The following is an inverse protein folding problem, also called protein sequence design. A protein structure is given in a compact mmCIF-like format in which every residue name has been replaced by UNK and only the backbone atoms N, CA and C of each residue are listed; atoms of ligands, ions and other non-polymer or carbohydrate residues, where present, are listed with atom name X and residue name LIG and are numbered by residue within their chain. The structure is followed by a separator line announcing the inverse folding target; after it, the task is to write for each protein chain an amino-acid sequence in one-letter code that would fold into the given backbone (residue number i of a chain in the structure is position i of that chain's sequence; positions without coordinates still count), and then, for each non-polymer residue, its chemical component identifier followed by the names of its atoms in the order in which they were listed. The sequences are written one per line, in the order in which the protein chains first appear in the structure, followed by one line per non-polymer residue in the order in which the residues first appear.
data_IF_458251012147
#
_entry.id   IF_458251012147
#
_cell.length_a   1.000
_cell.length_b   1.000
_cell.length_c   1.000
_cell.angle_alpha   90.00
_cell.angle_beta   90.00
_cell.angle_gamma   90.00
#
_symmetry.space_group_name_H-M   'P 1'
#
loop_
_entity.id
_entity.type
_entity.pdbx_description
1 polymer ?
#
# COMPACT_ATOMS: atom_id res chain seq x y z
N UNK A 1 -24.34 -22.97 13.01
CA UNK A 1 -24.17 -21.91 11.87
C UNK A 1 -23.55 -20.75 12.11
N UNK A 2 -22.19 -20.74 12.02
CA UNK A 2 -21.34 -19.47 12.59
C UNK A 2 -21.90 -18.24 11.22
N UNK A 3 -22.24 -17.28 11.65
CA UNK A 3 -22.21 -16.11 10.27
C UNK A 3 -20.78 -16.17 9.56
N UNK A 4 -20.95 -15.75 8.49
CA UNK A 4 -19.89 -15.67 7.74
C UNK A 4 -19.81 -14.41 6.73
N UNK A 5 -18.84 -13.62 6.36
CA UNK A 5 -19.32 -13.20 5.32
C UNK A 5 -17.71 -12.99 3.98
N UNK A 6 -18.04 -12.92 2.96
CA UNK A 6 -17.39 -13.29 1.75
C UNK A 6 -17.05 -11.84 0.77
N UNK A 7 -15.66 -11.71 0.40
CA UNK A 7 -15.41 -10.75 -0.44
C UNK A 7 -13.74 -10.99 -1.20
N UNK A 8 -13.59 -10.02 -1.33
CA UNK A 8 -11.73 -9.81 -2.03
C UNK A 8 -11.22 -8.46 -1.01
N UNK A 9 -10.29 -9.36 -0.55
CA UNK A 9 -9.57 -8.37 0.01
C UNK A 9 -8.08 -8.21 -0.04
N UNK A 10 -7.34 -7.21 0.13
CA UNK A 10 -5.86 -7.09 0.34
C UNK A 10 -5.72 -7.35 1.94
N UNK A 11 -4.84 -8.02 1.61
CA UNK A 11 -3.21 -8.83 2.83
C UNK A 11 -2.86 -7.79 3.59
N UNK A 12 -2.73 -7.11 4.70
CA UNK A 12 -1.72 -6.58 5.20
C UNK A 12 -1.18 -7.51 6.82
N UNK A 13 -0.13 -7.05 7.08
CA UNK A 13 0.48 -7.81 8.40
C UNK A 13 0.12 -7.00 9.51
N UNK A 14 -0.23 -7.72 10.66
CA UNK A 14 -0.38 -6.97 12.04
C UNK A 14 0.80 -6.95 12.76
N UNK A 15 1.54 -6.44 12.84
CA UNK A 15 2.41 -6.91 14.72
C UNK A 15 1.83 -7.66 15.51
N UNK A 16 0.55 -7.87 15.75
CA UNK A 16 -0.04 -8.57 16.83
C UNK A 16 0.17 -10.60 16.07
N UNK A 17 0.41 -10.58 14.60
CA UNK A 17 0.52 -11.99 13.97
C UNK A 17 -0.82 -12.16 13.82
N UNK A 18 -1.48 -11.28 13.32
CA UNK A 18 -3.05 -11.72 12.50
C UNK A 18 -2.88 -11.02 11.17
N UNK A 19 -3.89 -11.19 10.46
CA UNK A 19 -3.66 -10.73 9.22
C UNK A 19 -5.28 -9.62 8.65
N UNK A 20 -4.57 -8.17 8.71
CA UNK A 20 -5.53 -7.19 8.16
C UNK A 20 -5.95 -6.85 6.77
N UNK A 21 -7.17 -7.88 7.01
CA UNK A 21 -8.20 -7.84 5.38
C UNK A 21 -8.72 -6.44 5.20
N UNK A 22 -8.34 -5.83 4.00
CA UNK A 22 -9.16 -4.48 3.69
C UNK A 22 -9.72 -5.07 2.72
N UNK A 23 -11.39 -4.66 2.70
CA UNK A 23 -12.07 -5.49 1.70
C UNK A 23 -12.03 -4.21 0.50
N UNK A 24 -12.08 -4.74 -0.57
CA UNK A 24 -11.69 -3.59 -1.88
C UNK A 24 -13.02 -3.15 -2.17
N UNK A 25 -14.11 -3.38 -2.12
CA UNK A 25 -15.44 -2.62 -2.45
C UNK A 25 -15.43 -1.59 -1.19
N UNK A 26 -15.41 -1.98 0.32
CA UNK A 26 -15.90 -0.75 1.25
C UNK A 26 -14.86 -0.27 1.67
N UNK A 27 -13.52 -0.57 1.83
CA UNK A 27 -12.62 -0.43 2.42
C UNK A 27 -11.99 -0.43 4.10
N UNK A 28 -13.09 -1.31 4.48
CA UNK A 28 -12.86 -1.60 5.72
C UNK A 28 -12.22 -2.69 6.17
N UNK A 29 -11.37 -2.51 7.11
CA UNK A 29 -10.53 -3.79 7.59
C UNK A 29 -11.03 -4.52 8.82
N UNK A 30 -10.34 -5.87 8.16
CA UNK A 30 -10.83 -6.95 9.33
C UNK A 30 -9.92 -7.74 9.84
N UNK A 31 -9.57 -7.47 11.29
CA UNK A 31 -8.58 -8.40 11.40
C UNK A 31 -9.06 -10.02 11.55
N UNK A 32 -8.16 -10.73 11.34
CA UNK A 32 -8.72 -12.30 10.88
C UNK A 32 -7.16 -12.79 11.27
N UNK A 33 -7.91 -14.57 11.78
CA UNK A 33 -6.46 -15.38 12.21
C UNK A 33 -6.90 -16.49 10.40
N UNK A 34 -5.27 -17.08 10.87
CA UNK A 34 -5.33 -18.62 10.13
C UNK A 34 -4.99 -18.18 8.55
N UNK A 35 -4.82 -19.25 7.90
CA UNK A 35 -4.30 -19.22 6.94
C UNK A 35 -2.97 -18.93 6.60
N UNK A 36 -1.76 -19.59 5.41
CA UNK A 36 -1.08 -18.59 5.11
C UNK A 36 -0.84 -18.04 4.08
N UNK A 37 -1.01 -16.73 4.68
CA UNK A 37 -1.20 -15.70 3.40
C UNK A 37 0.43 -15.05 3.55
N UNK A 38 0.52 -14.10 2.41
CA UNK A 38 1.66 -13.15 2.03
C UNK A 38 1.02 -12.16 2.14
N UNK A 39 1.81 -10.86 2.97
CA UNK A 39 1.24 -9.45 3.00
C UNK A 39 1.47 -8.95 1.63
N UNK A 40 0.33 -8.32 0.87
CA UNK A 40 -0.07 -7.25 -0.09
C UNK A 40 -0.69 -8.03 -1.11
N UNK A 41 -1.16 -9.48 -1.02
CA UNK A 41 -1.67 -10.25 -1.64
C UNK A 41 -3.25 -9.83 -1.91
N UNK A 42 -3.71 -9.86 -3.02
CA UNK A 42 -5.25 -9.85 -3.38
C UNK A 42 -5.74 -11.33 -3.15
N UNK A 43 -6.88 -11.43 -2.16
CA UNK A 43 -7.88 -13.03 -2.34
C UNK A 43 -8.92 -12.57 -2.48
N UNK A 44 -9.68 -13.32 -2.75
CA UNK A 44 -11.00 -13.54 -2.19
C UNK A 44 -11.38 -14.77 -1.32
N UNK A 45 -11.66 -14.12 -0.73
CA UNK A 45 -12.21 -15.48 0.57
C UNK A 45 -13.76 -15.14 1.57
N UNK A 46 -13.90 -16.05 1.98
CA UNK A 46 -14.61 -16.26 3.36
C UNK A 46 -14.44 -16.13 4.34
N UNK A 47 -14.61 -15.01 5.37
CA UNK A 47 -13.84 -15.27 6.89
C UNK A 47 -15.19 -15.47 7.79
N UNK A 48 -15.53 -16.95 8.70
CA UNK A 48 -16.01 -17.38 9.40
C UNK A 48 -15.67 -16.47 11.07
N UNK A 49 -16.90 -15.94 11.65
CA UNK A 49 -17.32 -15.01 12.71
C UNK A 49 -17.63 -16.17 13.98
N UNK A 50 -16.88 -15.96 15.04
CA UNK A 50 -17.15 -16.43 16.30
C UNK A 50 -16.95 -15.57 17.45
N UNK A 51 -17.81 -15.74 18.08
CA UNK A 51 -17.63 -14.63 19.06
C UNK A 51 -16.98 -12.57 19.20
N UNK A 52 -17.28 -12.87 17.80
CA UNK A 52 -16.54 -10.95 17.35
C UNK A 52 -15.40 -11.38 16.74
N UNK A 53 -14.15 -12.93 17.18
CA UNK A 53 -13.28 -13.22 16.48
C UNK A 53 -13.59 -13.66 15.14
N UNK A 54 -12.62 -12.60 13.63
CA UNK A 54 -12.63 -13.74 12.73
C UNK A 54 -11.90 -14.18 12.61
N UNK A 55 -11.95 -15.23 11.30
CA UNK A 55 -10.91 -16.69 11.16
C UNK A 55 -11.18 -17.03 9.61
N UNK A 56 -10.28 -17.11 8.97
CA UNK A 56 -9.85 -16.82 7.34
C UNK A 56 -10.28 -18.81 7.17
N UNK A 57 -11.59 -18.64 6.89
CA UNK A 57 -12.31 -20.47 6.26
C UNK A 57 -11.58 -20.49 5.44
N UNK A 58 -11.99 -19.95 4.24
CA UNK A 58 -11.30 -20.45 2.40
C UNK A 58 -10.82 -19.21 1.93
N UNK A 59 -10.13 -19.31 1.02
CA UNK A 59 -9.13 -18.22 0.22
C UNK A 59 -8.79 -18.66 -1.15
N UNK A 60 -8.58 -17.93 -2.14
CA UNK A 60 -7.82 -17.92 -3.09
C UNK A 60 -7.06 -16.89 -3.59
N UNK A 61 -5.53 -16.92 -3.91
CA UNK A 61 -5.11 -15.79 -4.23
C UNK A 61 -5.35 -15.30 -5.72
N UNK A 62 -5.86 -14.25 -5.81
CA UNK A 62 -6.02 -13.57 -7.45
C UNK A 62 -4.81 -12.86 -7.91
N UNK A 63 -4.33 -12.34 -6.44
CA UNK A 63 -3.15 -11.47 -7.58
C UNK A 63 -2.33 -11.23 -6.51
N UNK A 64 -0.76 -10.95 -6.55
CA UNK A 64 0.23 -10.42 -5.57
C UNK A 64 0.76 -9.27 -5.70
N UNK A 65 0.83 -8.52 -5.16
CA UNK A 65 1.39 -7.27 -4.58
C UNK A 65 2.61 -7.40 -3.18
N UNK A 66 3.87 -7.32 -4.17
CA UNK A 66 4.91 -6.40 -2.96
C UNK A 66 4.42 -5.71 -2.25
N UNK A 67 4.44 -5.18 -1.05
CA UNK A 67 4.27 -4.41 0.13
C UNK A 67 5.53 -3.99 0.41
N UNK A 68 5.90 -3.01 0.77
CA UNK A 68 6.97 -2.74 1.41
C UNK A 68 7.26 -1.31 2.34
N UNK A 69 7.08 -1.38 3.86
CA UNK A 69 6.58 -0.42 4.38
C UNK A 69 8.23 0.05 4.80
N UNK A 70 8.72 1.29 5.24
CA UNK A 70 9.93 1.59 5.73
C UNK A 70 9.57 3.24 6.19
N UNK A 71 10.28 3.17 7.42
CA UNK A 71 10.37 4.12 8.50
C UNK A 71 11.86 4.70 8.05
N UNK A 72 11.93 5.68 8.56
CA UNK A 72 13.70 6.36 8.71
C UNK A 72 14.40 6.94 7.57
N UNK A 73 13.83 6.65 6.08
CA UNK A 73 14.48 6.80 5.09
C UNK A 73 15.21 8.21 4.96
N UNK A 74 16.26 8.27 4.15
CA UNK A 74 16.95 9.31 3.59
C UNK A 74 16.97 9.24 2.06
N UNK A 75 17.58 10.56 2.06
CA UNK A 75 17.86 9.99 0.35
C UNK A 75 16.66 10.12 -0.37
N UNK A 76 15.40 10.85 -0.12
CA UNK A 76 14.62 10.76 -1.03
C UNK A 76 14.78 10.82 -2.56
N UNK A 77 14.44 10.26 -3.33
CA UNK A 77 14.42 10.71 -5.00
C UNK A 77 13.76 12.05 -5.63
N UNK A 78 14.20 12.74 -6.33
CA UNK A 78 13.40 13.90 -6.55
C UNK A 78 12.46 14.41 -7.16
N UNK A 79 11.72 13.77 -7.26
CA UNK A 79 9.69 13.79 -7.76
C UNK A 79 9.89 13.45 -6.58
N UNK A 80 9.83 12.62 -5.50
CA UNK A 80 9.42 13.01 -4.19
C UNK A 80 9.11 14.06 -3.10
N UNK A 81 10.66 14.65 -3.03
CA UNK A 81 11.08 15.97 -2.83
C UNK A 81 10.37 16.88 -3.50
N UNK A 82 10.30 17.52 -4.59
CA UNK A 82 9.37 17.77 -5.65
C UNK A 82 7.73 17.78 -5.14
N UNK A 83 7.39 17.20 -5.40
CA UNK A 83 5.51 16.89 -4.86
C UNK A 83 5.65 17.33 -3.51
N UNK A 84 6.66 16.88 -2.36
CA UNK A 84 6.24 17.32 -1.11
C UNK A 84 6.69 18.91 -1.27
N UNK A 85 7.04 19.49 -1.87
CA UNK A 85 7.65 21.11 -1.81
C UNK A 85 6.13 21.43 -2.44
N UNK A 86 5.76 20.92 -3.87
CA UNK A 86 4.19 21.55 -4.58
C UNK A 86 3.44 21.28 -3.33
N UNK A 87 3.20 20.17 -2.61
CA UNK A 87 2.21 20.00 -1.86
C UNK A 87 1.53 20.87 -0.50
N UNK A 88 3.05 21.20 -0.16
CA UNK A 88 3.47 22.33 0.96
C UNK A 88 2.70 23.66 0.22
N UNK A 89 2.73 24.30 -0.72
CA UNK A 89 2.82 25.32 -1.38
C UNK A 89 1.41 25.65 -1.98
N UNK A 90 0.78 24.03 -1.89
CA UNK A 90 -0.66 24.21 -2.20
C UNK A 90 -1.74 24.17 -1.26
N UNK A 91 -1.05 23.59 0.27
CA UNK A 91 -1.65 23.12 0.81
C UNK A 91 -2.76 22.08 0.62
N UNK A 92 -2.45 21.23 0.10
CA UNK A 92 -2.72 19.89 -0.41
C UNK A 92 -2.35 18.46 0.37
N UNK A 93 -3.33 17.59 1.03
CA UNK A 93 -3.05 16.58 1.82
C UNK A 93 -2.58 16.06 1.43
N UNK A 94 -2.96 15.26 -0.36
CA UNK A 94 -2.40 14.45 -0.72
C UNK A 94 -1.84 14.44 -2.16
N UNK A 95 -1.04 14.48 -2.76
CA UNK A 95 -0.53 14.81 -4.75
C UNK A 95 -0.20 13.77 -4.79
N UNK A 96 0.15 13.27 -6.01
CA UNK A 96 1.02 12.40 -6.98
C UNK A 96 1.02 13.07 -8.45
N UNK A 97 1.57 12.11 -9.06
CA UNK A 97 2.48 12.43 -10.28
C UNK A 97 2.91 11.23 -10.69
N UNK A 98 2.89 10.44 -12.72
CA UNK A 98 3.02 9.99 -13.04
C UNK A 98 4.76 9.57 -13.62
N UNK A 99 5.59 8.62 -13.14
CA UNK A 99 7.28 9.19 -13.40
C UNK A 99 7.52 7.99 -14.27
N UNK A 100 8.34 8.26 -15.58
CA UNK A 100 8.97 8.28 -16.94
C UNK A 100 10.60 7.47 -16.69
N UNK A 101 10.37 6.61 -17.05
CA UNK A 101 11.73 6.15 -17.99
C UNK A 101 12.66 7.39 -18.60
N UNK A 102 13.79 6.82 -18.79
CA UNK A 102 14.88 7.45 -19.74
C UNK A 102 14.16 7.77 -21.06
N UNK A 103 13.35 6.67 -21.26
CA UNK A 103 12.46 6.98 -23.15
C UNK A 103 11.54 7.81 -22.61
N UNK A 104 11.09 8.32 -21.84
CA UNK A 104 9.82 9.28 -21.40
C UNK A 104 8.77 8.05 -21.43
N UNK A 105 8.34 6.96 -21.28
CA UNK A 105 7.75 5.89 -21.02
C UNK A 105 7.26 5.77 -19.47
N UNK A 106 5.71 6.04 -19.68
CA UNK A 106 5.17 5.67 -17.57
C UNK A 106 5.80 4.54 -17.39
N UNK A 107 6.80 4.63 -16.06
CA UNK A 107 6.94 3.40 -15.45
C UNK A 107 6.66 3.31 -14.36
N UNK A 108 6.06 4.26 -13.61
CA UNK A 108 5.25 4.07 -12.26
C UNK A 108 4.51 5.34 -11.78
N UNK A 109 4.34 5.61 -10.84
CA UNK A 109 3.48 6.87 -10.12
C UNK A 109 3.89 7.02 -8.29
N UNK A 110 3.76 8.26 -8.30
CA UNK A 110 4.26 8.52 -6.26
C UNK A 110 3.38 9.62 -6.32
N UNK A 111 2.92 9.20 -5.09
CA UNK A 111 1.97 9.63 -4.44
C UNK A 111 2.47 10.49 -2.67
N UNK A 112 2.44 11.78 -2.47
CA UNK A 112 3.07 12.28 -1.10
C UNK A 112 2.22 12.36 -0.71
N UNK A 113 1.95 12.42 0.65
CA UNK A 113 1.19 12.64 1.95
C UNK A 113 0.91 13.37 2.86
N UNK A 114 0.62 14.35 3.25
CA UNK A 114 1.15 15.50 4.33
C UNK A 114 0.41 15.15 5.75
N UNK A 115 2.09 14.83 6.96
CA UNK A 115 1.49 14.54 7.93
C UNK A 115 0.98 16.15 8.25
N UNK A 116 -0.44 15.86 8.39
CA UNK A 116 -1.50 17.14 9.06
C UNK A 116 -0.95 17.05 10.56
N UNK A 117 -0.87 18.30 11.00
CA UNK A 117 -0.64 19.06 12.08
C UNK A 117 -1.76 18.66 13.12
N UNK A 118 -1.11 17.16 13.68
CA UNK A 118 -1.95 16.60 15.04
C UNK A 118 -2.16 15.15 15.07
N UNK A 119 -1.21 14.60 15.23
CA UNK A 119 -0.75 13.42 15.96
C UNK A 119 -0.92 11.88 14.74
N UNK A 120 -1.51 12.05 13.80
CA UNK A 120 -1.39 11.57 12.44
C UNK A 120 -0.63 10.66 12.51
N UNK A 121 -0.74 9.20 12.03
CA UNK A 121 0.77 9.09 11.70
C UNK A 121 0.52 7.83 10.76
N UNK A 122 0.46 8.78 9.52
CA UNK A 122 0.01 8.79 8.35
C UNK A 122 0.78 7.03 7.71
N UNK A 123 1.72 7.16 8.07
CA UNK A 123 2.82 5.62 7.59
C UNK A 123 1.75 4.53 8.10
N UNK A 124 1.66 4.76 9.53
CA UNK A 124 1.34 3.34 10.40
C UNK A 124 -0.34 3.43 9.86
N UNK A 125 -1.03 4.63 9.27
CA UNK A 125 -2.05 4.29 9.20
C UNK A 125 -2.78 3.52 7.74
N UNK A 126 -1.89 3.90 6.73
CA UNK A 126 -0.95 3.52 5.51
C UNK A 126 -0.73 1.66 5.55
N UNK A 127 0.21 1.52 6.76
CA UNK A 127 0.30 -0.02 6.92
C UNK A 127 -0.80 -0.55 7.68
N UNK A 128 -1.45 -0.10 8.44
CA UNK A 128 -3.14 -1.30 8.82
C UNK A 128 -4.23 -0.91 8.16
N UNK A 129 -4.09 -0.02 7.06
CA UNK A 129 -5.07 -0.45 6.17
C UNK A 129 -6.48 0.79 6.49
N UNK A 130 -6.04 1.83 7.63
CA UNK A 130 -7.05 3.09 7.82
C UNK A 130 -7.03 4.03 6.95
N UNK A 131 -5.94 4.03 6.24
CA UNK A 131 -5.82 4.90 4.92
C UNK A 131 -5.54 3.46 3.52
N UNK A 132 -6.67 3.39 3.49
CA UNK A 132 -6.84 2.41 2.16
C UNK A 132 -5.80 2.65 0.88
N UNK A 133 -4.84 1.67 0.47
CA UNK A 133 -4.00 1.79 -0.87
C UNK A 133 -4.66 1.71 -2.17
N UNK A 134 -5.77 0.88 -1.76
CA UNK A 134 -6.44 0.54 -3.40
C UNK A 134 -7.06 1.49 -4.39
N UNK A 135 -7.86 2.52 -3.84
CA UNK A 135 -7.59 3.94 -5.16
C UNK A 135 -6.05 3.97 -5.42
N UNK A 136 -5.32 4.01 -5.21
CA UNK A 136 -3.95 4.44 -5.82
C UNK A 136 -3.22 3.04 -6.50
N UNK A 137 -3.78 2.07 -5.85
CA UNK A 137 -3.85 0.79 -7.03
C UNK A 137 -4.14 0.76 -8.01
N UNK A 138 -5.30 0.77 -7.57
CA UNK A 138 -6.67 0.27 -8.89
C UNK A 138 -6.10 1.41 -10.45
N UNK A 139 -4.99 2.40 -10.00
CA UNK A 139 -4.51 3.50 -11.09
C UNK A 139 -3.31 2.76 -11.84
N UNK A 140 -2.92 1.16 -11.29
CA UNK A 140 -1.59 1.30 -11.86
C UNK A 140 -2.09 -0.10 -12.98
N UNK A 141 -3.67 -0.69 -13.24
CA UNK A 141 -4.45 -1.22 -14.03
C UNK A 141 -4.50 -0.66 -15.52
N UNK A 142 -4.48 0.54 -15.33
CA UNK A 142 -4.16 1.07 -16.77
C UNK A 142 -3.07 0.74 -17.19
N UNK A 143 -1.65 0.71 -16.73
CA UNK A 143 -0.62 0.27 -17.03
C UNK A 143 -0.14 -1.01 -17.42
N UNK A 144 -0.19 -1.86 -16.29
CA UNK A 144 -0.32 -3.27 -16.81
C UNK A 144 -1.24 -3.84 -15.85
N UNK A 145 -1.41 -5.48 -16.05
CA UNK A 145 -2.06 -6.39 -14.94
C UNK A 145 -0.95 -6.22 -13.81
N UNK A 146 -1.25 -6.89 -12.46
CA UNK A 146 -1.05 -7.12 -11.54
C UNK A 146 0.15 -8.39 -11.91
N UNK A 147 1.46 -8.67 -11.57
CA UNK A 147 2.04 -8.01 -9.95
C UNK A 147 2.36 -6.86 -10.05
N UNK A 148 2.09 -6.09 -8.87
CA UNK A 148 2.51 -4.81 -8.44
C UNK A 148 3.88 -4.88 -7.17
N UNK A 149 4.53 -3.83 -7.40
CA UNK A 149 5.34 -3.47 -5.98
C UNK A 149 5.20 -2.10 -5.95
N UNK A 150 4.85 -1.77 -4.26
CA UNK A 150 4.45 -0.96 -3.86
C UNK A 150 5.38 -0.11 -2.55
N UNK A 151 6.28 0.95 -2.71
CA UNK A 151 7.28 1.34 -1.05
C UNK A 151 6.28 2.35 -0.72
N UNK A 152 6.18 2.14 0.59
CA UNK A 152 5.45 3.10 1.53
C UNK A 152 6.84 3.58 2.71
N UNK A 153 6.84 4.81 2.18
CA UNK A 153 8.38 5.69 2.38
C UNK A 153 7.81 6.47 3.41
N UNK A 154 8.53 6.46 4.77
CA UNK A 154 8.29 7.20 5.68
C UNK A 154 9.84 8.17 6.19
N UNK A 155 9.75 9.54 5.36
CA UNK A 155 11.56 9.76 5.66
C UNK A 155 11.95 10.91 6.85
N UNK A 156 12.92 10.91 7.24
CA UNK A 156 13.51 11.62 8.31
C UNK A 156 12.92 12.81 7.90
N UNK A 157 13.72 13.52 7.13
CA UNK A 157 14.11 14.56 7.10
C UNK A 157 12.79 15.84 6.06
N UNK A 158 11.40 15.14 6.27
CA UNK A 158 10.50 15.70 5.28
C UNK A 158 9.33 15.23 6.06
N UNK A 159 8.30 15.96 6.95
CA UNK A 159 6.60 15.49 7.26
C UNK A 159 5.81 15.43 6.10
N UNK A 160 6.10 14.10 6.03
CA UNK A 160 5.47 13.55 4.46
C UNK A 160 5.45 12.05 4.31
N UNK A 161 4.52 11.35 4.11
CA UNK A 161 4.93 9.88 3.41
C UNK A 161 4.96 9.55 1.84
N UNK A 162 5.53 8.82 1.56
CA UNK A 162 5.69 8.65 -0.16
C UNK A 162 5.44 7.57 -0.47
N UNK A 163 3.91 7.11 -1.01
CA UNK A 163 3.99 6.08 -1.66
C UNK A 163 4.23 5.99 -2.96
N UNK A 164 4.96 5.20 -3.42
CA UNK A 164 5.62 4.57 -4.84
C UNK A 164 5.40 3.45 -5.35
N UNK A 165 4.32 3.93 -6.37
CA UNK A 165 3.75 2.35 -6.96
C UNK A 165 4.35 2.39 -8.31
N UNK A 166 5.23 0.90 -8.38
CA UNK A 166 5.66 -0.03 -9.30
C UNK A 166 4.81 -0.75 -10.22
N UNK A 167 4.48 -0.84 -11.46
CA UNK A 167 3.49 -1.91 -12.08
C UNK A 167 4.38 -2.94 -12.91
N UNK A 168 5.93 -2.95 -12.70
CA UNK A 168 6.29 -4.08 -13.01
C UNK A 168 7.29 -4.36 -11.72
N UNK A 169 7.15 -5.57 -11.21
CA UNK A 169 7.99 -6.08 -9.75
C UNK A 169 9.78 -6.37 -10.49
N UNK A 170 9.86 -6.51 -11.45
CA UNK A 170 11.22 -7.35 -12.46
C UNK A 170 11.46 -6.07 -13.01
N UNK A 171 10.88 -5.25 -12.97
CA UNK A 171 11.64 -3.43 -13.69
C UNK A 171 13.17 -2.92 -12.92
N UNK A 172 13.57 -3.10 -13.48
CA UNK A 172 15.05 -1.65 -13.15
C UNK A 172 14.79 -1.18 -12.31
N UNK A 173 13.35 -0.30 -12.48
CA UNK A 173 13.08 0.94 -11.42
C UNK A 173 13.15 0.10 -9.88
N UNK A 174 12.19 -0.71 -10.03
CA UNK A 174 11.72 -1.56 -8.24
C UNK A 174 13.04 -2.04 -8.41
N UNK A 175 13.75 -2.73 -8.89
CA UNK A 175 15.24 -3.24 -8.43
C UNK A 175 15.96 -1.72 -8.09
N UNK A 176 16.15 -0.62 -8.29
CA UNK A 176 16.79 0.33 -8.21
C UNK A 176 16.38 0.78 -6.68
N UNK A 177 14.72 0.83 -6.43
CA UNK A 177 14.29 1.07 -5.47
C UNK A 177 14.57 0.54 -4.31
N UNK A 178 14.64 -0.59 -4.26
CA UNK A 178 14.96 -1.94 -3.29
C UNK A 178 16.69 -1.35 -3.00
N UNK A 179 17.00 -1.68 -3.94
CA UNK A 179 18.77 -1.22 -3.62
C UNK A 179 18.82 -0.24 -2.53
N UNK A 180 18.30 0.72 -3.07
CA UNK A 180 18.11 2.22 -2.01
C UNK A 180 17.84 1.97 -0.63
N UNK A 181 16.43 1.51 -0.40
CA UNK A 181 15.68 1.78 0.92
C UNK A 181 15.33 0.55 1.08
N UNK A 182 15.71 -0.84 0.87
CA UNK A 182 15.31 -2.24 1.58
C UNK A 182 16.65 -2.73 2.01
#
# INVERSE_FOLDING_TARGET
MQPTTSGTYRVLDDPRGEWLLVDRETTETIAATGGDLAAGNLIDATVEWDDGDARLHDFEVIAGTRLHFRREVTDLFEVARELCRSARAQDEGVIGETTYDTDNRPNGAVYVFAEQSGARDVWDELRTGAIPLEPLIDRLGDFSPEPYEIFVLDPVDEPFVVVYLVPDPESVLAETVRETYL
#
